data_IF_766875026034
#
_entry.id   IF_766875026034
#
_cell.length_a   1.000
_cell.length_b   1.000
_cell.length_c   1.000
_cell.angle_alpha   90.00
_cell.angle_beta   90.00
_cell.angle_gamma   90.00
#
_symmetry.space_group_name_H-M   'P 1'
#
loop_
_entity.id
_entity.type
_entity.pdbx_description
1 polymer ?
#
# COMPACT_ATOMS: atom_id res chain seq x y z
N UNK A 1 -0.37 -19.89 -32.76
CA UNK A 1 -0.27 -18.94 -31.97
C UNK A 1 -0.08 -19.18 -31.02
N UNK A 2 1.66 -18.42 -30.51
CA UNK A 2 1.92 -19.21 -28.98
C UNK A 2 1.00 -17.73 -28.15
N UNK A 3 0.65 -18.20 -27.09
CA UNK A 3 0.54 -16.99 -26.19
C UNK A 3 1.50 -16.12 -26.13
N UNK A 4 1.32 -14.62 -25.75
CA UNK A 4 2.74 -14.26 -25.45
C UNK A 4 2.19 -13.89 -23.70
N UNK A 5 3.13 -14.77 -23.25
CA UNK A 5 3.18 -14.48 -21.62
C UNK A 5 4.48 -13.25 -21.44
N UNK A 6 3.72 -12.23 -21.40
CA UNK A 6 4.61 -11.01 -20.63
C UNK A 6 4.76 -10.76 -19.17
N UNK A 7 5.45 -12.02 -18.83
CA UNK A 7 5.75 -11.87 -17.49
C UNK A 7 7.51 -10.99 -17.73
N UNK A 8 7.24 -10.28 -16.20
CA UNK A 8 8.31 -8.84 -16.51
C UNK A 8 9.50 -10.20 -15.87
N UNK A 9 10.86 -10.61 -16.34
CA UNK A 9 12.19 -11.42 -16.34
C UNK A 9 12.24 -11.29 -14.67
N UNK A 10 12.23 -12.30 -14.04
CA UNK A 10 12.20 -11.91 -12.57
C UNK A 10 13.41 -10.89 -12.11
N UNK A 11 13.63 -10.12 -11.55
CA UNK A 11 13.81 -9.00 -11.31
C UNK A 11 15.53 -9.88 -10.05
N UNK A 12 16.27 -8.60 -10.94
CA UNK A 12 17.69 -10.07 -10.71
C UNK A 12 18.03 -9.19 -8.76
N UNK A 13 17.83 -9.69 -8.21
CA UNK A 13 18.01 -9.67 -6.67
C UNK A 13 18.69 -8.39 -6.27
N UNK A 14 17.61 -7.93 -5.27
CA UNK A 14 18.39 -6.69 -5.12
C UNK A 14 19.91 -5.99 -4.67
N UNK A 15 20.90 -5.26 -5.46
CA UNK A 15 22.15 -5.15 -5.10
C UNK A 15 22.13 -4.85 -3.50
N UNK A 16 23.11 -4.77 -2.74
CA UNK A 16 23.56 -4.79 -1.28
C UNK A 16 23.07 -3.10 -1.10
N UNK A 17 23.41 -2.59 -2.05
CA UNK A 17 23.18 -0.95 -2.24
C UNK A 17 21.84 -0.65 -2.30
N UNK A 18 21.00 -1.10 -2.88
CA UNK A 18 19.89 -0.94 -3.13
C UNK A 18 18.93 -0.95 -2.25
N UNK A 19 19.80 -2.42 -1.33
CA UNK A 19 18.61 -2.62 -0.20
C UNK A 19 18.93 -1.36 1.19
N UNK A 20 20.43 -1.33 1.28
CA UNK A 20 20.60 -0.27 2.10
C UNK A 20 19.98 0.77 1.86
N UNK A 21 20.01 1.32 0.54
CA UNK A 21 18.75 2.43 0.28
C UNK A 21 17.31 2.81 0.86
N UNK A 22 16.72 0.97 0.38
CA UNK A 22 15.48 0.62 1.05
C UNK A 22 15.59 0.93 2.48
N UNK A 23 16.64 0.18 3.41
CA UNK A 23 16.48 0.23 4.50
C UNK A 23 16.81 2.23 5.05
N UNK A 24 17.30 2.90 4.35
CA UNK A 24 17.73 4.14 4.61
C UNK A 24 16.74 5.00 4.73
N UNK A 25 15.59 4.53 3.56
CA UNK A 25 14.51 5.09 3.30
C UNK A 25 12.88 5.15 4.10
N UNK A 26 12.77 3.64 4.64
CA UNK A 26 12.04 3.03 5.66
C UNK A 26 12.54 3.26 7.03
N UNK A 27 13.80 3.97 7.42
CA UNK A 27 14.50 3.97 8.96
C UNK A 27 13.98 5.27 9.12
N UNK A 28 13.95 6.28 7.97
CA UNK A 28 14.11 7.67 8.44
C UNK A 28 12.15 8.10 8.15
N UNK A 29 11.30 6.85 7.80
CA UNK A 29 10.25 7.21 7.51
C UNK A 29 9.25 7.28 9.62
N UNK A 30 8.98 8.22 9.60
CA UNK A 30 8.16 8.58 10.91
C UNK A 30 6.52 8.12 10.69
N UNK A 31 6.84 6.90 10.58
CA UNK A 31 5.79 6.06 10.13
C UNK A 31 4.24 6.57 11.58
N UNK A 32 5.21 6.76 12.64
CA UNK A 32 4.44 7.12 13.78
C UNK A 32 3.77 8.57 13.34
N UNK A 33 4.76 9.54 12.75
CA UNK A 33 4.08 10.70 13.32
C UNK A 33 2.77 11.35 11.96
N UNK A 34 3.07 10.36 11.05
CA UNK A 34 2.32 10.17 9.53
C UNK A 34 0.97 9.67 10.41
N UNK A 35 1.10 8.42 10.73
CA UNK A 35 0.00 7.60 11.96
C UNK A 35 -0.39 8.92 12.40
N UNK A 36 -0.07 10.00 13.23
CA UNK A 36 -0.65 10.50 14.38
C UNK A 36 -1.33 11.33 14.25
N UNK A 37 -0.71 11.94 12.35
CA UNK A 37 -1.77 13.26 12.06
C UNK A 37 -2.60 12.49 11.86
N UNK A 38 -2.94 10.87 10.66
CA UNK A 38 -3.80 10.81 9.93
C UNK A 38 -5.36 10.90 10.91
N UNK A 39 -4.73 9.54 12.08
CA UNK A 39 -5.92 9.93 13.39
C UNK A 39 -6.31 11.30 13.90
N UNK A 40 -5.40 11.84 14.32
CA UNK A 40 -5.97 13.32 14.25
C UNK A 40 -6.72 13.74 13.55
N UNK A 41 -6.79 13.71 12.42
CA UNK A 41 -7.23 14.16 11.06
C UNK A 41 -8.85 13.39 11.10
N UNK A 42 -8.54 12.04 10.97
CA UNK A 42 -9.71 11.27 10.98
C UNK A 42 -11.10 11.43 12.08
N UNK A 43 -10.68 11.87 13.12
CA UNK A 43 -10.83 12.33 14.51
C UNK A 43 -12.05 13.85 14.14
N UNK A 44 -11.29 13.91 13.77
CA UNK A 44 -12.13 15.78 13.10
C UNK A 44 -13.20 16.12 12.20
N UNK A 45 -13.32 14.38 11.35
CA UNK A 45 -14.61 14.30 10.60
C UNK A 45 -15.42 13.87 11.22
N UNK A 46 -16.85 14.23 10.98
CA UNK A 46 -18.16 14.20 11.23
C UNK A 46 -19.21 14.65 9.70
N UNK A 47 -19.95 12.79 9.97
CA UNK A 47 -19.71 11.93 10.83
C UNK A 47 -18.58 11.05 10.58
N UNK A 48 -18.22 9.83 11.43
CA UNK A 48 -17.18 9.00 11.42
C UNK A 48 -17.02 8.52 10.03
N UNK A 49 -16.02 8.45 9.39
CA UNK A 49 -15.90 7.87 8.17
C UNK A 49 -16.06 6.50 7.99
N UNK A 50 -16.77 5.54 7.34
CA UNK A 50 -17.68 4.18 7.30
C UNK A 50 -16.25 3.25 6.96
N UNK A 51 -15.74 2.95 7.41
CA UNK A 51 -14.11 1.69 7.17
C UNK A 51 -14.72 0.72 6.80
N UNK A 52 -15.56 -0.12 7.85
CA UNK A 52 -16.39 -1.65 7.92
C UNK A 52 -17.06 -1.67 6.92
N UNK A 53 -17.34 -1.39 6.30
CA UNK A 53 -18.32 -1.52 4.85
C UNK A 53 -16.96 -2.00 3.66
N UNK A 54 -17.01 -3.82 3.41
CA UNK A 54 -16.31 -4.04 2.48
C UNK A 54 -16.99 -2.89 1.29
N UNK A 55 -16.08 -2.04 0.57
CA UNK A 55 -16.00 -0.89 -0.41
C UNK A 55 -16.50 -2.33 -2.10
N UNK A 56 -16.33 -3.31 -1.70
CA UNK A 56 -16.74 -4.15 -3.12
C UNK A 56 -17.59 -5.26 -2.67
N UNK A 57 -18.79 -5.27 -1.48
CA UNK A 57 -19.72 -5.75 -1.01
C UNK A 57 -21.36 -5.76 -2.00
N UNK A 58 -21.18 -4.49 -2.76
CA UNK A 58 -22.03 -4.15 -3.67
C UNK A 58 -21.46 -5.26 -5.46
N UNK A 59 -20.23 -5.76 -5.33
CA UNK A 59 -19.57 -6.49 -6.12
C UNK A 59 -19.85 -7.91 -6.41
N UNK A 60 -20.21 -8.46 -5.10
CA UNK A 60 -20.89 -9.79 -4.76
C UNK A 60 -22.16 -9.77 -5.38
N UNK A 61 -22.02 -11.34 -6.75
CA UNK A 61 -22.76 -11.23 -7.32
C UNK A 61 -22.90 -10.99 -8.98
N UNK A 62 -21.63 -9.78 -9.45
CA UNK A 62 -21.41 -9.69 -10.46
C UNK A 62 -20.10 -10.29 -10.78
N UNK A 63 -19.08 -11.44 -10.11
CA UNK A 63 -17.90 -11.20 -10.68
C UNK A 63 -17.92 -13.03 -10.40
#
# INVERSE_FOLDING_TARGET
MSPLTFHAEPLAPLRQRDQQALEEIFDDTQVEDIVADICMRLKQLCPEPCWDDDPFEFLKGYV
#
